data_IF_036547227040
#
_entry.id   IF_036547227040
#
_cell.length_a   1.000
_cell.length_b   1.000
_cell.length_c   1.000
_cell.angle_alpha   90.00
_cell.angle_beta   90.00
_cell.angle_gamma   90.00
#
_symmetry.space_group_name_H-M   'P 1'
#
loop_
_entity.id
_entity.type
_entity.pdbx_description
1 polymer ?
#
# COMPACT_ATOMS: atom_id res chain seq x y z
N UNK A 1 -36.35 -12.56 10.68
CA UNK A 1 -36.50 -11.80 9.71
C UNK A 1 -34.77 -11.26 11.29
N UNK A 2 -33.53 -11.50 10.49
CA UNK A 2 -32.72 -11.60 11.92
C UNK A 2 -32.29 -10.34 12.02
N UNK A 3 -32.55 -9.57 13.22
CA UNK A 3 -31.62 -7.85 13.80
C UNK A 3 -30.37 -7.82 13.42
N UNK A 4 -30.14 -6.65 13.20
CA UNK A 4 -28.95 -6.29 12.61
C UNK A 4 -27.79 -6.29 14.04
N UNK A 5 -26.66 -7.08 13.67
CA UNK A 5 -25.46 -7.06 14.82
C UNK A 5 -24.60 -5.58 14.85
N UNK A 6 -25.30 -5.14 16.31
CA UNK A 6 -25.00 -3.67 16.81
C UNK A 6 -23.36 -3.59 16.67
N UNK A 7 -22.81 -2.38 16.25
CA UNK A 7 -21.54 -2.23 17.03
C UNK A 7 -21.07 -2.69 17.95
N UNK A 8 -21.94 -2.62 18.80
CA UNK A 8 -21.60 -2.90 20.50
C UNK A 8 -21.65 -4.41 20.84
N UNK A 9 -22.38 -4.88 20.09
CA UNK A 9 -22.49 -6.60 20.38
C UNK A 9 -21.32 -7.38 19.50
N UNK A 10 -21.35 -6.52 18.31
CA UNK A 10 -19.77 -7.19 17.62
C UNK A 10 -18.81 -6.84 19.08
N UNK A 11 -18.40 -5.46 19.07
CA UNK A 11 -17.41 -5.29 20.21
C UNK A 11 -17.29 -6.25 21.23
N UNK A 12 -18.09 -6.80 22.41
CA UNK A 12 -19.11 -7.72 23.08
C UNK A 12 -18.34 -9.22 22.71
N UNK A 13 -19.03 -9.27 21.36
CA UNK A 13 -18.38 -10.40 20.96
C UNK A 13 -16.76 -11.07 20.36
N UNK A 14 -16.41 -9.55 19.99
CA UNK A 14 -14.66 -9.45 19.69
C UNK A 14 -14.23 -9.48 21.09
N UNK A 15 -14.38 -9.22 22.29
CA UNK A 15 -13.95 -9.23 23.11
C UNK A 15 -13.72 -10.46 24.36
N UNK A 16 -14.93 -11.20 24.04
CA UNK A 16 -15.13 -12.57 24.37
C UNK A 16 -14.59 -13.49 24.16
N UNK A 17 -14.52 -13.77 22.34
CA UNK A 17 -13.01 -14.37 21.71
C UNK A 17 -11.73 -14.32 21.99
N UNK A 18 -11.54 -12.89 22.29
CA UNK A 18 -10.38 -12.72 22.96
C UNK A 18 -9.39 -13.22 24.40
N UNK A 19 -10.78 -13.23 24.63
CA UNK A 19 -10.59 -13.99 26.07
C UNK A 19 -10.63 -15.10 26.29
N UNK A 20 -10.95 -16.00 25.24
CA UNK A 20 -10.60 -17.78 25.71
C UNK A 20 -9.98 -18.02 25.89
N UNK A 21 -8.42 -17.57 25.68
CA UNK A 21 -7.21 -18.17 26.17
C UNK A 21 -7.20 -18.35 27.95
N UNK A 22 -8.05 -17.52 28.11
CA UNK A 22 -6.83 -16.74 29.31
C UNK A 22 -8.64 -17.98 30.47
N UNK A 23 -9.18 -18.45 30.23
CA UNK A 23 -10.65 -19.23 31.39
C UNK A 23 -10.57 -20.36 31.28
N UNK A 24 -9.56 -20.76 30.63
CA UNK A 24 -9.15 -22.44 30.60
C UNK A 24 -7.75 -22.70 31.52
N UNK A 25 -7.09 -21.70 31.66
CA UNK A 25 -5.65 -21.69 32.20
C UNK A 25 -5.52 -20.63 33.26
N UNK A 26 -5.13 -21.48 34.24
CA UNK A 26 -4.14 -20.36 35.23
C UNK A 26 -3.03 -20.02 34.86
N UNK A 27 -2.91 -19.03 33.97
CA UNK A 27 -1.66 -18.20 33.10
C UNK A 27 -1.98 -16.79 33.99
N UNK A 28 -0.15 -16.61 34.41
CA UNK A 28 0.46 -15.45 34.99
C UNK A 28 0.40 -14.75 33.85
N UNK A 29 -0.11 -13.48 33.88
CA UNK A 29 -0.13 -12.40 33.31
C UNK A 29 0.73 -12.59 32.12
N UNK A 30 0.56 -12.03 30.95
CA UNK A 30 1.71 -11.63 30.08
C UNK A 30 2.54 -10.72 29.71
N UNK A 31 3.91 -10.93 30.13
CA UNK A 31 4.42 -9.69 30.38
C UNK A 31 4.46 -9.07 28.58
N UNK A 32 4.30 -7.56 28.89
CA UNK A 32 4.55 -6.68 27.60
C UNK A 32 5.09 -7.06 26.29
N UNK A 33 4.47 -7.82 25.27
CA UNK A 33 4.95 -8.11 23.91
C UNK A 33 5.95 -7.08 23.96
N UNK A 34 7.28 -7.20 23.57
CA UNK A 34 7.99 -6.71 22.80
C UNK A 34 7.85 -6.66 21.04
N UNK A 35 7.71 -5.65 21.02
CA UNK A 35 7.64 -5.21 19.67
C UNK A 35 9.17 -5.82 19.36
N UNK A 36 9.71 -6.70 18.43
CA UNK A 36 10.79 -7.10 17.76
C UNK A 36 11.67 -5.37 17.54
N UNK A 37 12.88 -5.27 17.52
CA UNK A 37 13.04 -4.37 16.82
C UNK A 37 13.05 -4.92 15.14
N UNK A 38 12.65 -3.88 14.52
CA UNK A 38 12.37 -3.54 13.30
C UNK A 38 13.66 -3.81 12.58
N UNK A 39 14.42 -5.15 11.97
CA UNK A 39 15.84 -5.08 11.43
C UNK A 39 15.33 -3.94 10.25
N UNK A 40 16.95 -3.34 10.12
CA UNK A 40 16.77 -2.00 9.34
C UNK A 40 16.53 -2.47 7.61
N UNK A 41 15.99 -2.52 7.04
CA UNK A 41 15.58 -2.94 5.70
C UNK A 41 16.49 -2.45 4.54
N UNK A 42 17.54 -3.03 4.60
CA UNK A 42 18.72 -2.52 3.54
C UNK A 42 17.79 -2.27 2.17
N UNK A 43 17.38 -0.82 1.87
CA UNK A 43 16.61 -0.14 0.89
C UNK A 43 17.11 -1.07 -0.18
N UNK A 44 16.47 -1.87 -1.22
CA UNK A 44 16.98 -1.93 -2.97
C UNK A 44 18.08 -0.81 -2.96
N UNK A 45 19.19 -1.11 -4.12
CA UNK A 45 19.56 -0.23 -4.91
C UNK A 45 19.04 -0.02 -5.94
N UNK A 46 18.53 1.58 -6.27
CA UNK A 46 17.50 1.73 -7.39
C UNK A 46 18.33 1.08 -8.59
N UNK A 47 17.33 0.83 -9.84
CA UNK A 47 17.60 0.22 -11.06
C UNK A 47 18.43 1.79 -11.89
N UNK A 48 19.17 1.30 -12.85
CA UNK A 48 19.76 2.24 -13.67
C UNK A 48 18.93 3.02 -14.60
N UNK A 49 17.67 2.25 -14.80
CA UNK A 49 16.46 3.21 -15.20
C UNK A 49 15.93 4.30 -14.88
N UNK A 50 15.72 3.78 -13.55
CA UNK A 50 15.05 4.63 -12.01
C UNK A 50 15.83 6.23 -12.24
N UNK A 51 17.42 5.56 -12.21
CA UNK A 51 18.50 6.68 -12.30
C UNK A 51 18.32 7.71 -13.40
N UNK A 52 18.25 7.33 -14.15
CA UNK A 52 18.53 7.66 -15.76
C UNK A 52 16.95 8.99 -15.50
N UNK A 53 15.95 8.32 -15.21
CA UNK A 53 14.60 8.87 -15.13
C UNK A 53 14.87 10.44 -14.04
N UNK A 54 15.15 9.54 -13.35
CA UNK A 54 15.52 11.12 -12.01
C UNK A 54 16.60 12.02 -12.50
N UNK A 55 17.39 11.71 -13.22
CA UNK A 55 18.63 12.88 -13.85
C UNK A 55 18.18 13.67 -15.00
N UNK A 56 16.37 13.14 -15.64
CA UNK A 56 15.67 14.12 -16.21
C UNK A 56 15.06 15.12 -15.36
N UNK A 57 14.86 14.47 -14.39
CA UNK A 57 14.21 15.14 -13.10
C UNK A 57 14.78 16.47 -12.44
N UNK A 58 16.52 16.38 -12.44
CA UNK A 58 17.58 16.84 -11.70
C UNK A 58 17.88 17.74 -12.85
N UNK A 59 17.76 17.54 -14.43
CA UNK A 59 18.06 18.58 -15.56
C UNK A 59 16.92 19.78 -15.77
N UNK A 60 15.33 18.87 -15.23
CA UNK A 60 14.22 20.00 -15.17
C UNK A 60 14.25 21.01 -14.21
N UNK A 61 14.15 20.57 -12.78
CA UNK A 61 14.26 21.54 -12.19
C UNK A 61 15.35 21.50 -11.07
N UNK A 62 16.79 21.34 -11.35
CA UNK A 62 17.86 21.64 -11.44
C UNK A 62 18.18 22.33 -9.63
N UNK A 63 18.38 23.12 -9.57
CA UNK A 63 18.61 23.60 -7.71
C UNK A 63 17.40 23.52 -6.59
N UNK A 64 16.43 23.38 -7.00
CA UNK A 64 14.92 23.77 -7.15
C UNK A 64 14.65 22.13 -5.81
N UNK A 65 15.54 20.97 -5.54
CA UNK A 65 15.40 19.79 -5.72
C UNK A 65 16.25 19.83 -5.03
N UNK A 66 16.56 19.43 -3.30
CA UNK A 66 17.81 19.16 -2.36
C UNK A 66 17.83 17.58 -2.75
N UNK A 67 19.49 17.03 -2.69
CA UNK A 67 19.97 15.97 -2.52
C UNK A 67 18.85 14.66 -1.78
N UNK A 68 17.99 15.09 -0.68
CA UNK A 68 17.13 13.87 -0.18
C UNK A 68 15.91 14.54 -0.96
N UNK A 69 15.37 14.75 -1.66
CA UNK A 69 14.42 15.20 -2.52
C UNK A 69 14.53 13.97 -3.84
N UNK A 70 15.59 14.20 -4.34
CA UNK A 70 15.88 13.36 -5.84
C UNK A 70 16.27 11.67 -4.89
N UNK A 71 16.87 11.65 -4.46
CA UNK A 71 16.71 10.49 -3.52
C UNK A 71 15.79 9.82 -3.12
N UNK A 72 14.31 10.53 -2.99
CA UNK A 72 13.26 10.00 -2.61
C UNK A 72 12.71 9.54 -3.51
N UNK A 73 12.74 10.80 -4.81
CA UNK A 73 11.63 10.52 -6.25
C UNK A 73 12.31 9.64 -6.98
N UNK A 74 14.00 8.92 -6.93
CA UNK A 74 14.30 7.36 -7.36
C UNK A 74 13.98 6.51 -7.11
N UNK A 75 13.89 6.44 -5.33
CA UNK A 75 12.92 5.63 -4.97
C UNK A 75 11.50 5.44 -5.79
N UNK A 76 10.57 6.34 -5.69
CA UNK A 76 9.64 6.23 -6.01
C UNK A 76 9.30 6.08 -7.79
N UNK A 77 10.86 6.43 -8.74
CA UNK A 77 10.34 5.65 -9.26
C UNK A 77 10.57 4.40 -9.26
N UNK A 78 11.30 4.13 -9.08
CA UNK A 78 11.85 2.41 -8.79
C UNK A 78 10.83 1.89 -8.23
N UNK A 79 9.46 2.02 -7.56
CA UNK A 79 8.50 1.63 -6.85
C UNK A 79 7.73 1.42 -8.06
N UNK A 80 7.77 2.65 -8.48
CA UNK A 80 6.74 2.50 -9.93
C UNK A 80 6.71 1.75 -10.98
N UNK A 81 8.04 1.42 -11.63
CA UNK A 81 8.55 0.87 -12.42
C UNK A 81 8.18 -0.78 -12.24
N UNK A 82 8.21 -0.95 -10.73
CA UNK A 82 8.11 -2.36 -10.21
C UNK A 82 6.97 -2.72 -10.32
N UNK A 83 6.01 -1.76 -9.89
CA UNK A 83 4.25 -1.99 -10.30
C UNK A 83 3.94 -2.31 -11.50
N UNK A 84 4.31 -0.97 -12.35
CA UNK A 84 4.21 -1.21 -14.09
C UNK A 84 4.22 -2.69 -14.52
N UNK A 85 5.71 -3.22 -13.76
CA UNK A 85 5.99 -4.69 -14.31
C UNK A 85 5.31 -5.85 -13.92
N UNK A 86 4.48 -5.61 -13.06
CA UNK A 86 3.19 -6.14 -12.49
C UNK A 86 2.03 -6.18 -12.73
N UNK A 87 1.65 -5.21 -13.50
CA UNK A 87 0.24 -4.31 -14.25
C UNK A 87 0.80 -5.73 -15.49
N UNK A 88 1.58 -5.59 -15.94
CA UNK A 88 2.24 -5.86 -17.65
C UNK A 88 2.11 -7.86 -17.21
N UNK A 89 2.03 -7.89 -16.27
CA UNK A 89 1.91 -9.64 -16.22
C UNK A 89 0.34 -10.33 -16.13
N UNK A 90 -0.53 -8.92 -16.29
CA UNK A 90 -2.17 -9.43 -16.49
C UNK A 90 -1.91 -9.25 -17.76
N UNK A 91 -2.59 -10.76 -18.40
CA UNK A 91 -3.05 -10.35 -19.88
C UNK A 91 -4.65 -9.86 -19.78
N UNK A 92 -4.66 -8.94 -20.73
CA UNK A 92 -5.86 -8.32 -21.17
C UNK A 92 -6.49 -8.58 -22.21
N UNK A 93 -7.38 -9.23 -22.66
CA UNK A 93 -8.27 -9.93 -24.25
C UNK A 93 -8.51 -8.11 -24.64
N UNK A 94 -8.40 -8.52 -25.66
CA UNK A 94 -8.90 -7.38 -26.67
C UNK A 94 -10.57 -6.73 -26.69
N UNK A 95 -10.95 -7.37 -26.16
CA UNK A 95 -12.09 -7.01 -25.68
C UNK A 95 -11.96 -6.03 -23.99
N UNK A 96 -11.03 -6.46 -23.15
CA UNK A 96 -11.52 -5.43 -22.25
C UNK A 96 -11.38 -3.99 -22.23
N UNK A 97 -12.32 -3.34 -21.78
CA UNK A 97 -12.44 -1.75 -22.21
C UNK A 97 -12.31 -1.44 -21.29
N UNK A 98 -11.56 0.25 -21.07
CA UNK A 98 -11.07 0.85 -20.30
C UNK A 98 -12.71 1.27 -18.68
N UNK A 99 -11.66 1.12 -17.92
CA UNK A 99 -12.44 1.35 -16.52
C UNK A 99 -13.62 2.99 -16.66
N UNK A 100 -12.62 3.78 -17.50
CA UNK A 100 -13.99 4.71 -17.94
C UNK A 100 -13.49 5.38 -19.18
N UNK A 101 -14.63 5.26 -20.15
CA UNK A 101 -14.74 5.78 -21.70
C UNK A 101 -15.21 6.97 -21.67
N UNK A 102 -14.21 7.50 -22.21
CA UNK A 102 -14.68 9.35 -22.36
C UNK A 102 -16.16 9.60 -23.37
N UNK A 103 -17.10 9.99 -22.70
CA UNK A 103 -18.23 10.64 -23.55
C UNK A 103 -18.45 12.29 -23.39
N UNK A 104 -18.81 12.27 -24.57
CA UNK A 104 -19.32 13.83 -24.98
C UNK A 104 -21.05 13.88 -24.29
N UNK A 105 -21.04 14.73 -23.72
CA UNK A 105 -22.86 15.49 -22.95
C UNK A 105 -23.07 15.88 -24.39
N UNK A 106 -24.02 15.07 -25.12
CA UNK A 106 -24.61 15.84 -26.06
C UNK A 106 -26.46 15.89 -24.97
N UNK A 107 -26.83 16.83 -25.25
CA UNK A 107 -28.12 17.20 -24.26
C UNK A 107 -28.84 16.79 -24.99
N UNK A 108 -29.87 16.23 -24.10
CA UNK A 108 -31.15 16.18 -24.49
C UNK A 108 -32.21 16.09 -25.20
N UNK A 109 -32.62 15.69 -26.68
CA UNK A 109 -33.23 16.27 -27.64
C UNK A 109 -34.59 16.14 -26.97
#
# INVERSE_FOLDING_TARGET
MSDPITRREFAERLALAAAAPYVTLDVSAPTQSSVPPSLPTQQPEPSPLARALAESIRLRYGDRLSADDLKAITQGIEARLQGVERLYRIALTNGDEPDFVFSVYRGAD
#
